data_IF_584418469579
#
_entry.id   IF_584418469579
#
_cell.length_a   1.000
_cell.length_b   1.000
_cell.length_c   1.000
_cell.angle_alpha   90.00
_cell.angle_beta   90.00
_cell.angle_gamma   90.00
#
_symmetry.space_group_name_H-M   'P 1'
#
loop_
_entity.id
_entity.type
_entity.pdbx_description
1 polymer ?
#
# COMPACT_ATOMS: atom_id res chain seq x y z
N UNK A 1 11.97 -26.71 -2.75
CA UNK A 1 11.36 -26.33 -2.22
C UNK A 1 11.52 -25.01 -2.68
N UNK A 2 10.39 -23.88 -2.46
CA UNK A 2 10.52 -22.72 -2.80
C UNK A 2 11.85 -21.66 -1.65
N UNK A 3 12.13 -20.68 -2.55
CA UNK A 3 12.92 -19.60 -2.17
C UNK A 3 12.38 -18.37 -1.74
N UNK A 4 12.93 -17.69 -1.16
CA UNK A 4 12.86 -16.04 -0.86
C UNK A 4 13.86 -15.60 -0.72
N UNK A 5 14.23 -14.31 -1.39
CA UNK A 5 14.82 -13.42 -1.34
C UNK A 5 13.96 -12.08 -0.52
N UNK A 6 15.14 -11.59 0.45
CA UNK A 6 14.59 -10.57 1.05
C UNK A 6 15.52 -9.51 1.04
N UNK A 7 15.75 -7.77 0.95
CA UNK A 7 16.08 -7.09 0.26
C UNK A 7 16.13 -6.09 1.72
N UNK A 8 17.33 -5.80 2.58
CA UNK A 8 16.78 -4.49 3.71
C UNK A 8 17.84 -3.57 2.75
N UNK A 9 17.42 -2.55 3.58
CA UNK A 9 17.62 -0.81 2.62
C UNK A 9 18.31 -0.44 3.55
N UNK A 10 19.37 0.81 4.01
CA UNK A 10 20.08 1.49 4.71
C UNK A 10 19.14 2.36 4.99
N UNK A 11 19.30 2.52 6.49
CA UNK A 11 18.55 3.27 7.40
C UNK A 11 18.27 5.05 7.03
N UNK A 12 16.84 5.35 7.10
CA UNK A 12 17.11 6.55 6.63
C UNK A 12 18.08 8.04 7.35
N UNK A 13 18.19 8.96 6.92
CA UNK A 13 18.98 10.00 7.39
C UNK A 13 18.06 11.04 7.80
N UNK A 14 18.04 11.65 8.69
CA UNK A 14 17.08 12.72 9.86
C UNK A 14 15.62 12.05 9.92
N UNK A 15 15.50 10.48 10.68
CA UNK A 15 14.26 9.61 10.79
C UNK A 15 14.36 9.64 11.91
N UNK A 16 13.15 9.65 12.84
CA UNK A 16 12.35 10.61 12.57
C UNK A 16 12.35 11.70 12.78
N UNK A 17 11.70 12.99 11.90
CA UNK A 17 12.15 14.59 11.55
C UNK A 17 11.37 14.97 12.66
N UNK A 18 10.96 14.86 13.01
CA UNK A 18 9.34 15.73 14.07
C UNK A 18 8.14 16.16 13.86
N UNK A 19 8.43 16.17 12.22
CA UNK A 19 7.25 16.10 11.99
C UNK A 19 6.71 15.10 11.19
N UNK A 20 5.35 14.25 11.76
CA UNK A 20 4.84 13.05 12.09
C UNK A 20 4.20 12.88 9.89
N UNK A 21 3.50 14.01 9.78
CA UNK A 21 3.26 14.18 8.18
C UNK A 21 3.96 13.85 7.27
N UNK A 22 5.64 14.24 7.75
CA UNK A 22 6.83 14.63 6.63
C UNK A 22 6.85 12.97 6.64
N UNK A 23 7.20 12.10 7.68
CA UNK A 23 7.92 11.02 7.76
C UNK A 23 7.00 10.01 7.55
N UNK A 24 5.67 10.15 7.58
CA UNK A 24 4.32 8.79 7.22
C UNK A 24 4.42 9.50 5.49
N UNK A 25 4.72 10.51 4.84
CA UNK A 25 4.68 10.70 3.07
C UNK A 25 6.01 10.26 2.97
N UNK A 26 7.14 10.28 3.70
CA UNK A 26 8.09 9.89 2.78
C UNK A 26 7.91 7.84 3.09
N UNK A 27 7.28 7.24 4.01
CA UNK A 27 7.17 5.93 4.29
C UNK A 27 6.49 5.35 3.18
N UNK A 28 5.46 6.52 2.97
CA UNK A 28 4.04 5.62 1.48
C UNK A 28 5.18 6.40 0.12
N UNK A 29 5.78 6.64 -0.11
CA UNK A 29 6.77 7.25 -1.35
C UNK A 29 7.72 5.84 -1.57
N UNK A 30 8.35 5.04 0.11
CA UNK A 30 9.60 4.40 -0.27
C UNK A 30 8.59 3.20 -0.88
N UNK A 31 7.51 2.69 0.15
CA UNK A 31 6.49 1.43 -0.32
C UNK A 31 5.85 1.44 -1.07
N UNK A 32 5.23 2.57 -2.03
CA UNK A 32 5.24 2.69 -3.30
C UNK A 32 6.25 2.38 -4.26
N UNK A 33 7.86 2.96 -4.17
CA UNK A 33 8.32 2.44 -4.79
C UNK A 33 9.22 1.17 -4.97
N UNK A 34 8.51 0.43 -3.75
CA UNK A 34 9.20 -0.79 -3.47
C UNK A 34 8.21 -1.77 -4.39
N UNK A 35 6.47 -1.56 -4.32
CA UNK A 35 5.51 -2.18 -4.51
C UNK A 35 5.96 -1.92 -6.34
N UNK A 36 6.59 -1.33 -6.94
CA UNK A 36 6.43 -0.68 -8.22
C UNK A 36 7.42 -1.62 -8.66
N UNK A 37 8.77 -2.19 -7.98
CA UNK A 37 9.64 -2.90 -8.64
C UNK A 37 8.88 -4.54 -8.55
N UNK A 38 8.08 -5.21 -8.03
CA UNK A 38 7.41 -6.49 -8.04
C UNK A 38 5.88 -6.24 -7.60
N UNK A 39 4.72 -5.60 -8.18
CA UNK A 39 3.85 -5.53 -8.07
C UNK A 39 2.64 -6.84 -7.39
N UNK A 40 3.00 -7.86 -8.48
CA UNK A 40 2.44 -9.32 -8.12
C UNK A 40 2.70 -9.67 -6.42
N UNK A 41 3.44 -8.72 -6.07
CA UNK A 41 3.84 -9.78 -4.66
C UNK A 41 3.66 -8.49 -3.49
N UNK A 42 2.60 -7.66 -3.88
CA UNK A 42 1.91 -7.21 -3.03
C UNK A 42 0.55 -7.47 -2.32
N UNK A 43 -0.37 -7.19 -1.17
CA UNK A 43 -1.07 -7.57 -0.76
C UNK A 43 -1.98 -6.82 -1.15
N UNK A 44 -2.39 -7.13 -2.51
CA UNK A 44 -3.91 -6.26 -3.34
C UNK A 44 -5.16 -6.06 -2.61
N UNK A 45 -5.59 -7.54 -2.21
CA UNK A 45 -6.77 -7.40 -1.36
C UNK A 45 -6.83 -7.12 0.20
N UNK A 46 -5.90 -6.30 0.80
CA UNK A 46 -6.41 -5.38 1.46
C UNK A 46 -6.82 -4.12 1.29
N UNK A 47 -7.62 -3.58 2.37
CA UNK A 47 -8.62 -2.74 1.22
C UNK A 47 -7.63 -1.45 2.06
N UNK A 48 -6.76 -0.81 1.98
CA UNK A 48 -6.19 0.52 2.27
C UNK A 48 -6.67 1.81 2.32
N UNK A 49 -7.15 1.62 1.21
CA UNK A 49 -7.91 3.41 0.75
C UNK A 49 -8.99 3.35 1.33
N UNK A 50 -9.59 2.73 2.38
CA UNK A 50 -11.06 2.68 2.91
C UNK A 50 -11.71 3.87 3.46
N UNK A 51 -10.14 4.49 4.07
CA UNK A 51 -10.76 5.71 4.89
C UNK A 51 -10.73 6.61 3.82
N UNK A 52 -11.19 7.74 4.22
CA UNK A 52 -10.98 8.54 2.97
C UNK A 52 -12.21 10.03 3.60
N UNK A 53 -11.60 11.41 3.51
CA UNK A 53 -12.24 12.71 3.78
C UNK A 53 -13.96 12.13 3.22
N UNK A 54 -14.82 13.02 4.52
CA UNK A 54 -15.91 13.25 3.88
C UNK A 54 -16.80 13.36 2.77
N UNK A 55 -16.88 12.86 1.64
CA UNK A 55 -18.24 13.09 0.31
C UNK A 55 -17.01 12.32 -0.69
N UNK A 56 -15.87 11.69 -0.20
CA UNK A 56 -15.04 11.11 -1.43
C UNK A 56 -15.96 9.34 -1.81
N UNK A 57 -16.19 9.36 -2.92
CA UNK A 57 -16.53 7.69 -3.41
C UNK A 57 -15.32 6.90 -2.90
N UNK A 58 -15.91 5.65 -2.46
CA UNK A 58 -14.75 4.71 -1.74
C UNK A 58 -14.48 3.73 -3.31
N UNK A 59 -13.15 3.44 -3.51
CA UNK A 59 -12.91 2.78 -4.78
C UNK A 59 -13.17 1.47 -4.64
N UNK A 60 -13.85 0.67 -3.60
CA UNK A 60 -13.95 -0.45 -2.88
C UNK A 60 -15.33 -0.81 -3.47
N UNK A 61 -16.27 0.33 -3.69
CA UNK A 61 -17.85 0.38 -3.85
C UNK A 61 -18.18 0.19 -5.56
N UNK A 62 -18.10 -1.04 -6.24
CA UNK A 62 -18.20 -1.58 -7.08
C UNK A 62 -19.68 -1.79 -7.11
N UNK A 63 -19.76 -2.35 -8.57
CA UNK A 63 -21.45 -2.94 -8.59
C UNK A 63 -21.11 -4.53 -7.93
N UNK A 64 -21.82 -5.00 -6.96
CA UNK A 64 -21.16 -6.92 -6.72
C UNK A 64 -21.28 -7.65 -8.27
N UNK A 65 -20.34 -8.14 -8.28
CA UNK A 65 -20.25 -9.06 -9.55
C UNK A 65 -21.94 -10.19 -9.89
N UNK A 66 -22.23 -10.24 -10.92
CA UNK A 66 -23.28 -10.94 -10.87
C UNK A 66 -22.87 -12.30 -10.52
N UNK A 67 -23.53 -12.99 -9.30
CA UNK A 67 -23.65 -13.97 -8.81
C UNK A 67 -23.55 -15.09 -10.28
N UNK A 68 -22.46 -15.61 -10.50
CA UNK A 68 -22.54 -16.88 -11.10
C UNK A 68 -23.53 -18.28 -10.53
N UNK A 69 -24.42 -18.18 -11.38
CA UNK A 69 -25.47 -19.06 -10.97
C UNK A 69 -24.55 -20.11 -11.57
N UNK A 70 -24.80 -21.01 -10.23
CA UNK A 70 -24.54 -22.52 -10.20
C UNK A 70 -26.15 -23.19 -10.72
#
# INVERSE_FOLDING_TARGET
AGRFEVTFFPPWEHFPSGDDGADTRRMNHFIEDRILEQPANYLWSHKRFKTRPPGEASPYDGPSPPQSTQ
#
